data_IF_455024750519
#
_entry.id   IF_455024750519
#
_cell.length_a   1.000
_cell.length_b   1.000
_cell.length_c   1.000
_cell.angle_alpha   90.00
_cell.angle_beta   90.00
_cell.angle_gamma   90.00
#
_symmetry.space_group_name_H-M   'P 1'
#
loop_
_entity.id
_entity.type
_entity.pdbx_description
1 polymer ?
#
# COMPACT_ATOMS: atom_id res chain seq x y z
N UNK A 1 11.24 -0.63 5.65
CA UNK A 1 10.47 -2.17 6.42
C UNK A 1 9.13 -1.68 6.49
N UNK A 2 8.27 -2.14 5.62
CA UNK A 2 6.98 -2.04 5.91
C UNK A 2 6.43 -2.97 6.68
N UNK A 3 6.01 -3.04 8.23
CA UNK A 3 5.44 -3.60 9.06
C UNK A 3 4.00 -3.91 9.14
N UNK A 4 3.59 -5.17 8.51
CA UNK A 4 2.13 -5.43 8.42
C UNK A 4 1.69 -5.81 9.59
N UNK A 5 0.59 -5.12 9.95
CA UNK A 5 0.24 -5.48 10.99
C UNK A 5 -1.37 -5.92 11.01
N UNK A 6 -1.20 -7.01 11.15
CA UNK A 6 -3.00 -7.60 10.88
C UNK A 6 -3.72 -7.95 11.73
N UNK A 7 -4.72 -7.19 12.43
CA UNK A 7 -5.53 -7.03 13.44
C UNK A 7 -6.42 -8.73 13.18
N UNK A 8 -5.71 -10.18 14.12
CA UNK A 8 -6.40 -10.85 14.40
C UNK A 8 -7.56 -10.52 15.70
N UNK A 9 -8.63 -10.47 15.60
CA UNK A 9 -9.77 -10.16 16.51
C UNK A 9 -9.98 -11.04 17.87
N UNK A 10 -9.31 -10.63 19.34
CA UNK A 10 -9.81 -11.13 20.34
C UNK A 10 -9.61 -10.14 20.98
N UNK A 11 -10.61 -9.70 21.66
CA UNK A 11 -11.23 -8.93 22.83
C UNK A 11 -10.75 -7.45 22.61
N UNK A 12 -11.66 -6.89 22.55
CA UNK A 12 -11.53 -5.32 22.64
C UNK A 12 -11.37 -4.23 24.02
N UNK A 13 -10.57 -3.32 24.05
CA UNK A 13 -11.27 -1.73 24.09
C UNK A 13 -10.66 -1.14 23.12
N UNK A 14 -10.87 0.62 23.44
CA UNK A 14 -9.60 1.29 23.27
C UNK A 14 -10.55 3.17 23.59
N UNK A 15 -9.72 3.97 24.19
CA UNK A 15 -10.27 5.26 24.63
C UNK A 15 -9.25 6.13 23.54
N UNK A 16 -9.08 6.71 22.73
CA UNK A 16 -8.41 7.95 22.15
C UNK A 16 -9.00 9.19 23.12
N UNK A 17 -7.40 9.37 24.01
CA UNK A 17 -7.39 10.76 24.07
C UNK A 17 -6.52 10.72 23.01
N UNK A 18 -6.88 12.65 22.80
CA UNK A 18 -6.34 12.82 22.08
C UNK A 18 -4.78 13.59 22.95
N UNK A 19 -3.42 12.70 22.38
CA UNK A 19 -2.25 13.01 23.05
C UNK A 19 -1.45 13.85 21.86
N UNK A 20 -1.16 15.02 22.46
CA UNK A 20 -0.77 16.24 21.97
C UNK A 20 1.09 15.71 21.80
N UNK A 21 1.35 15.06 20.91
CA UNK A 21 3.10 15.27 20.83
C UNK A 21 3.39 14.53 21.13
N UNK A 22 4.16 13.11 21.13
CA UNK A 22 5.01 12.30 21.84
C UNK A 22 6.44 12.69 21.27
N UNK A 23 7.08 13.07 22.64
CA UNK A 23 8.70 13.28 22.77
C UNK A 23 9.43 12.34 22.32
N UNK A 24 10.88 12.47 21.64
CA UNK A 24 11.98 11.29 21.45
C UNK A 24 12.13 10.29 22.05
N UNK A 25 12.43 9.22 21.90
CA UNK A 25 12.48 8.21 22.53
C UNK A 25 11.79 7.63 23.77
N UNK A 26 10.59 8.30 24.49
CA UNK A 26 9.21 7.47 24.72
C UNK A 26 8.94 6.38 24.27
N UNK A 27 8.33 5.51 24.94
CA UNK A 27 7.03 4.39 24.60
C UNK A 27 5.71 4.86 25.09
N UNK A 28 4.91 4.80 24.11
CA UNK A 28 3.37 5.02 24.50
C UNK A 28 2.72 3.82 23.43
N UNK A 29 1.93 3.07 24.45
CA UNK A 29 0.87 2.05 23.11
C UNK A 29 -0.35 2.41 23.22
N UNK A 30 -0.59 2.54 21.95
CA UNK A 30 -2.05 2.93 21.22
C UNK A 30 -2.60 1.52 21.23
N UNK A 31 -3.82 1.83 21.50
CA UNK A 31 -5.02 0.86 21.49
C UNK A 31 -6.03 1.49 20.40
N UNK A 32 -6.55 0.95 19.31
CA UNK A 32 -7.69 0.95 18.54
C UNK A 32 -9.49 0.41 18.74
N UNK A 33 -10.66 0.52 19.15
CA UNK A 33 -11.78 -0.35 19.59
C UNK A 33 -12.09 -0.05 18.10
N UNK A 34 -12.57 -1.23 17.68
CA UNK A 34 -13.30 -1.29 15.77
C UNK A 34 -14.26 -2.01 15.79
N UNK A 35 -15.39 -0.74 15.94
CA UNK A 35 -16.72 -1.26 15.94
C UNK A 35 -17.36 -1.37 15.24
N UNK A 36 -18.64 -2.17 14.72
CA UNK A 36 -19.04 -2.79 13.90
C UNK A 36 -19.06 -1.82 12.14
N UNK A 37 -19.51 -0.80 12.78
CA UNK A 37 -19.57 0.47 11.79
C UNK A 37 -17.98 0.90 11.11
N UNK A 38 -16.97 0.54 11.68
CA UNK A 38 -16.08 0.52 11.50
C UNK A 38 -15.03 0.00 10.21
N UNK A 39 -16.17 -1.94 10.28
CA UNK A 39 -15.67 -2.43 9.14
C UNK A 39 -16.44 -2.45 7.88
N UNK A 40 -15.83 -3.09 7.23
CA UNK A 40 -17.07 -2.69 5.74
C UNK A 40 -18.08 -3.33 5.96
N UNK A 41 -18.68 -2.51 4.99
CA UNK A 41 -20.32 -2.96 5.07
C UNK A 41 -20.52 -3.64 3.97
N UNK A 42 -22.29 -4.96 4.29
CA UNK A 42 -21.95 -5.41 2.92
C UNK A 42 -22.08 -5.11 1.53
N UNK A 43 -22.14 -4.20 1.69
CA UNK A 43 -22.08 -3.50 0.10
C UNK A 43 -20.52 -3.30 -0.61
N UNK A 44 -19.40 -4.08 0.35
CA UNK A 44 -18.31 -3.52 0.17
C UNK A 44 -17.34 -5.16 -0.15
N UNK A 45 -16.06 -4.98 0.20
CA UNK A 45 -15.58 -6.78 -0.02
C UNK A 45 -15.25 -7.09 1.54
N UNK A 46 -15.08 -8.00 1.88
CA UNK A 46 -14.78 -8.45 2.64
C UNK A 46 -13.83 -7.98 3.67
N UNK A 47 -12.94 -7.28 3.41
CA UNK A 47 -12.20 -6.19 4.08
C UNK A 47 -11.89 -5.33 3.52
N UNK A 48 -11.71 -4.34 4.05
CA UNK A 48 -11.81 -2.46 3.64
C UNK A 48 -10.28 -2.26 4.22
N UNK A 49 -9.64 -1.34 3.14
CA UNK A 49 -8.37 -0.93 4.30
C UNK A 49 -8.36 0.35 4.19
N UNK A 50 -7.54 0.93 5.06
CA UNK A 50 -7.50 2.49 5.13
C UNK A 50 -5.53 2.53 5.41
N UNK A 51 -5.43 3.85 5.93
CA UNK A 51 -3.98 3.63 6.34
C UNK A 51 -3.70 4.21 7.88
N UNK A 52 -2.48 4.29 8.62
CA UNK A 52 -2.16 4.58 9.98
C UNK A 52 -1.22 5.43 9.68
N UNK A 53 -0.82 7.14 9.88
CA UNK A 53 0.18 7.77 9.41
C UNK A 53 0.45 8.96 10.63
N UNK A 54 1.52 9.15 11.10
CA UNK A 54 2.09 10.57 11.78
C UNK A 54 1.12 11.18 11.73
N UNK A 55 0.89 12.13 12.55
CA UNK A 55 -0.25 13.26 12.76
C UNK A 55 0.19 14.43 13.49
N UNK A 56 1.94 14.22 13.69
CA UNK A 56 2.66 15.53 14.56
C UNK A 56 2.91 16.62 13.28
N UNK A 57 3.34 16.59 11.94
CA UNK A 57 3.46 17.12 10.83
C UNK A 57 3.33 15.99 9.66
N UNK A 58 1.86 16.24 9.31
CA UNK A 58 1.08 15.52 8.43
C UNK A 58 2.20 15.28 6.96
N UNK A 59 2.72 16.06 6.59
CA UNK A 59 3.35 16.45 5.50
C UNK A 59 4.74 15.53 5.49
N UNK A 60 5.53 16.60 6.36
CA UNK A 60 7.11 15.60 6.91
C UNK A 60 7.08 14.07 7.16
N UNK A 61 5.74 13.83 7.66
CA UNK A 61 5.90 12.89 8.60
C UNK A 61 5.86 11.71 7.36
N UNK A 62 4.77 11.72 6.30
CA UNK A 62 4.14 11.33 5.67
C UNK A 62 5.22 10.91 4.49
N UNK A 63 5.86 11.89 4.16
CA UNK A 63 7.23 11.74 2.69
C UNK A 63 8.18 10.93 4.04
N UNK A 64 8.60 11.24 4.82
CA UNK A 64 9.55 10.80 5.88
C UNK A 64 9.16 9.20 5.63
N UNK A 65 8.29 8.96 5.26
CA UNK A 65 7.96 7.12 5.30
C UNK A 65 6.89 6.74 6.49
N UNK A 66 6.47 7.44 7.39
CA UNK A 66 5.88 7.41 8.37
C UNK A 66 4.38 7.12 8.26
N UNK A 67 3.82 5.85 6.97
CA UNK A 67 2.89 5.58 6.96
C UNK A 67 2.71 4.12 6.66
N UNK A 68 1.20 3.54 6.87
CA UNK A 68 1.04 2.02 7.01
C UNK A 68 -0.29 1.96 6.64
N UNK A 69 -0.56 0.43 5.99
CA UNK A 69 -1.53 0.19 5.82
C UNK A 69 -2.84 -0.98 7.37
N UNK A 70 -3.90 0.05 7.03
CA UNK A 70 -4.49 -0.68 8.19
C UNK A 70 -5.34 -1.95 7.72
N UNK A 71 -6.14 -2.76 7.84
CA UNK A 71 -6.78 -3.54 7.10
C UNK A 71 -7.58 -4.05 7.89
N UNK A 72 -9.15 -3.63 7.78
CA UNK A 72 -10.07 -4.17 9.11
C UNK A 72 -10.89 -5.76 7.92
N UNK A 73 -11.04 -6.51 8.71
CA UNK A 73 -12.15 -7.57 7.98
C UNK A 73 -13.15 -8.20 8.92
N UNK A 74 -14.13 -8.31 8.09
CA UNK A 74 -15.17 -9.03 8.82
C UNK A 74 -14.85 -9.96 9.59
N UNK A 75 -15.36 -10.52 10.71
CA UNK A 75 -14.97 -11.56 11.59
C UNK A 75 -15.60 -12.81 10.38
N UNK A 76 -14.35 -13.98 10.50
CA UNK A 76 -14.49 -15.19 9.33
C UNK A 76 -13.71 -16.18 10.81
N UNK A 77 -14.37 -17.44 11.16
CA UNK A 77 -13.64 -17.93 11.84
C UNK A 77 -12.54 -18.93 10.87
N UNK A 78 -13.36 -18.84 9.89
CA UNK A 78 -11.68 -19.73 8.69
C UNK A 78 -10.60 -19.08 8.93
N UNK A 79 -10.53 -17.24 8.91
CA UNK A 79 -9.86 -16.52 8.78
C UNK A 79 -9.15 -16.67 10.10
N UNK A 80 -9.81 -16.72 11.65
CA UNK A 80 -9.42 -16.59 12.98
C UNK A 80 -8.33 -17.53 13.74
N UNK A 81 -8.85 -19.26 12.55
CA UNK A 81 -8.50 -20.59 12.74
C UNK A 81 -7.24 -20.72 12.09
N UNK A 82 -6.63 -19.79 11.46
CA UNK A 82 -6.02 -19.73 9.97
C UNK A 82 -5.99 -20.76 8.72
N UNK A 83 -7.21 -21.59 8.90
CA UNK A 83 -7.58 -22.44 7.66
C UNK A 83 -7.31 -21.88 6.26
N UNK A 84 -6.87 -21.01 6.03
CA UNK A 84 -6.71 -20.48 4.84
C UNK A 84 -5.61 -20.57 4.21
N UNK A 85 -5.12 -21.55 3.61
CA UNK A 85 -4.03 -21.43 3.27
C UNK A 85 -3.73 -21.15 1.77
N UNK A 86 -5.33 -20.62 0.99
CA UNK A 86 -5.81 -20.33 -0.53
C UNK A 86 -5.95 -18.95 -0.29
N UNK A 87 -5.46 -18.30 0.32
CA UNK A 87 -6.06 -16.49 0.36
C UNK A 87 -4.37 -15.66 0.68
N UNK A 88 -4.22 -14.95 -0.92
CA UNK A 88 -2.99 -14.17 -0.85
C UNK A 88 -3.52 -12.85 -0.88
N UNK A 89 -2.60 -11.95 -0.09
CA UNK A 89 -3.17 -10.79 0.20
C UNK A 89 -1.96 -9.83 0.20
N UNK A 90 -2.07 -8.62 -0.19
CA UNK A 90 -0.60 -7.67 -0.94
C UNK A 90 -1.53 -6.41 -0.42
N UNK A 91 -0.79 -5.05 0.13
CA UNK A 91 -0.55 -3.79 0.32
C UNK A 91 -0.15 -3.52 -0.72
N UNK A 92 -0.31 -2.31 -1.33
CA UNK A 92 -0.11 -1.14 -2.23
C UNK A 92 -0.30 0.14 -1.96
N UNK A 93 0.86 0.87 -2.03
CA UNK A 93 1.04 2.17 -1.71
C UNK A 93 1.19 2.73 -2.96
N UNK A 94 0.49 3.16 -3.76
CA UNK A 94 1.23 4.32 -4.73
C UNK A 94 0.88 5.65 -4.06
N UNK A 95 2.61 6.07 -4.42
CA UNK A 95 2.98 7.90 -4.07
C UNK A 95 4.18 8.24 -4.59
N UNK A 96 3.84 9.29 -4.74
CA UNK A 96 5.20 10.35 -5.17
C UNK A 96 5.82 10.45 -3.89
N UNK A 97 7.20 9.63 -3.37
CA UNK A 97 7.55 10.15 -1.97
C UNK A 97 8.69 11.15 -2.42
N UNK A 98 8.51 12.42 -2.27
CA UNK A 98 8.77 13.93 -2.39
C UNK A 98 10.17 13.98 -1.33
N UNK A 99 11.60 13.42 -1.03
CA UNK A 99 12.35 13.57 0.06
C UNK A 99 12.42 15.24 -0.20
N UNK A 100 12.39 16.48 -0.41
CA UNK A 100 12.32 17.61 -0.31
C UNK A 100 11.41 18.17 0.61
N UNK A 101 10.20 17.41 0.97
CA UNK A 101 9.54 17.85 2.17
C UNK A 101 10.23 16.51 3.50
N UNK A 102 11.13 16.16 3.05
CA UNK A 102 11.40 14.48 4.69
C UNK A 102 12.11 15.84 5.53
N UNK A 103 11.79 14.85 6.79
CA UNK A 103 12.46 15.72 7.86
C UNK A 103 14.07 15.20 7.48
N UNK A 104 14.45 14.19 7.15
CA UNK A 104 15.87 14.04 6.52
C UNK A 104 16.68 14.83 5.08
N UNK A 105 16.36 15.63 4.36
CA UNK A 105 16.59 16.40 3.66
C UNK A 105 17.94 16.35 3.83
N UNK A 106 18.38 17.36 4.83
CA UNK A 106 19.55 18.43 5.52
C UNK A 106 20.59 17.15 5.53
N UNK A 107 19.85 15.98 6.14
CA UNK A 107 20.95 14.78 6.18
C UNK A 107 21.41 14.00 5.06
N UNK A 108 20.29 13.69 4.52
CA UNK A 108 20.71 13.14 3.27
C UNK A 108 21.62 13.86 1.93
N UNK A 109 21.81 14.99 2.39
CA UNK A 109 21.90 15.97 1.37
C UNK A 109 23.72 16.01 1.80
N UNK A 110 24.21 16.14 2.99
CA UNK A 110 25.14 15.55 3.48
C UNK A 110 25.88 14.51 3.86
N UNK A 111 25.05 13.84 3.44
CA UNK A 111 25.60 12.56 3.34
C UNK A 111 26.02 12.02 1.83
N UNK A 112 25.00 11.87 0.86
CA UNK A 112 24.90 11.60 -0.29
C UNK A 112 25.48 12.60 -1.54
N UNK A 113 25.94 14.13 -1.19
CA UNK A 113 26.31 15.18 -2.28
C UNK A 113 27.26 16.03 -1.41
N UNK A 114 28.54 15.24 -2.15
CA UNK A 114 30.36 15.85 -1.95
C UNK A 114 30.25 17.32 -1.67
N UNK A 115 29.83 17.97 -2.61
CA UNK A 115 30.01 19.42 -2.89
C UNK A 115 28.60 19.84 -3.15
N UNK A 116 27.94 20.48 -2.07
CA UNK A 116 26.75 20.97 -2.48
C UNK A 116 26.51 22.30 -2.84
N UNK A 117 26.10 22.86 -3.88
CA UNK A 117 25.83 24.41 -4.01
C UNK A 117 25.18 25.28 -3.33
N UNK A 118 25.48 26.29 -3.29
CA UNK A 118 24.57 27.39 -2.26
C UNK A 118 23.59 27.00 -2.15
N UNK A 119 22.90 27.25 -3.35
CA UNK A 119 21.10 27.18 -3.24
C UNK A 119 20.62 25.72 -4.11
N UNK A 120 21.16 24.54 -3.78
CA UNK A 120 20.65 23.39 -4.32
C UNK A 120 19.30 22.78 -4.12
N UNK A 121 19.00 23.47 -2.90
CA UNK A 121 17.33 23.03 -2.65
C UNK A 121 16.24 23.98 -3.16
N UNK A 122 17.07 24.89 -4.42
CA UNK A 122 15.80 25.60 -4.64
C UNK A 122 15.86 25.84 -6.57
N UNK A 123 17.09 24.47 -6.60
CA UNK A 123 17.50 24.06 -8.20
C UNK A 123 16.20 23.06 -8.41
N UNK A 124 15.47 23.33 -9.91
CA UNK A 124 14.20 22.91 -9.76
C UNK A 124 14.80 20.90 -10.35
N UNK A 125 16.19 20.90 -10.98
CA UNK A 125 16.61 19.50 -11.25
C UNK A 125 16.73 18.96 -9.96
N UNK A 126 17.21 19.47 -9.16
CA UNK A 126 17.83 19.14 -7.96
C UNK A 126 15.66 18.62 -6.90
N UNK A 127 15.49 19.39 -7.14
CA UNK A 127 14.25 19.33 -6.87
C UNK A 127 13.26 17.82 -7.48
N UNK A 128 13.25 17.70 -8.45
CA UNK A 128 12.85 17.09 -9.43
C UNK A 128 13.35 15.26 -8.64
N UNK A 129 14.75 15.28 -8.73
CA UNK A 129 15.77 14.46 -8.66
C UNK A 129 15.07 13.25 -7.53
N UNK A 130 14.72 14.14 -6.18
CA UNK A 130 14.29 13.78 -4.92
C UNK A 130 13.07 13.19 -4.86
N UNK A 131 11.80 13.96 -6.07
CA UNK A 131 10.65 12.94 -6.32
C UNK A 131 10.28 11.95 -6.58
N UNK A 132 10.50 10.99 -5.45
CA UNK A 132 10.65 9.14 -6.23
C UNK A 132 9.37 8.36 -6.36
N UNK A 133 8.64 7.89 -7.38
CA UNK A 133 7.66 7.62 -8.06
C UNK A 133 7.71 6.04 -7.54
N UNK A 134 6.99 5.70 -6.51
CA UNK A 134 7.18 4.46 -6.44
C UNK A 134 6.22 3.77 -5.82
N UNK A 135 6.47 2.39 -6.05
CA UNK A 135 4.87 1.49 -5.05
C UNK A 135 5.58 0.85 -4.42
N UNK A 136 4.94 1.14 -2.81
CA UNK A 136 5.44 1.10 -1.51
C UNK A 136 6.45 1.55 -1.11
N UNK A 137 7.01 2.71 -2.15
CA UNK A 137 8.41 3.59 -2.05
C UNK A 137 9.28 2.27 -2.26
N UNK A 138 9.39 1.50 -3.65
CA UNK A 138 10.59 0.74 -4.32
C UNK A 138 9.76 0.98 -5.84
N UNK A 139 11.30 1.50 -6.79
CA UNK A 139 11.18 1.90 -7.79
C UNK A 139 11.39 0.88 -8.87
N UNK A 140 11.48 1.65 -10.44
CA UNK A 140 12.13 0.59 -11.52
C UNK A 140 12.01 -0.96 -11.32
N UNK A 141 10.79 -1.21 -10.80
CA UNK A 141 10.58 -3.02 -10.81
C UNK A 141 11.44 -3.67 -9.14
N UNK A 142 12.05 -3.03 -8.06
CA UNK A 142 12.58 -3.19 -7.52
C UNK A 142 11.63 -3.80 -6.33
N UNK A 143 10.21 -3.54 -6.33
CA UNK A 143 9.30 -4.35 -5.18
C UNK A 143 9.45 -6.05 -5.48
N UNK A 144 9.74 -6.73 -4.82
CA UNK A 144 9.77 -7.71 -4.77
C UNK A 144 8.98 -8.38 -3.79
N UNK A 145 8.34 -9.70 -4.09
CA UNK A 145 7.45 -10.89 -3.22
C UNK A 145 5.88 -11.05 -3.42
N UNK A 146 5.72 -9.98 -4.45
CA UNK A 146 4.20 -10.03 -5.01
C UNK A 146 4.39 -11.61 -5.80
N UNK A 147 3.95 -12.87 -5.30
CA UNK A 147 4.05 -13.97 -5.74
C UNK A 147 3.32 -14.59 -5.30
N UNK A 148 2.33 -15.34 -6.38
CA UNK A 148 0.82 -16.23 -6.23
C UNK A 148 1.01 -17.40 -7.11
N UNK A 149 -0.13 -17.99 -6.79
CA UNK A 149 -0.67 -19.48 -7.90
C UNK A 149 -1.48 -19.36 -8.54
N UNK A 150 -1.40 -19.91 -9.90
CA UNK A 150 -2.62 -19.88 -10.16
C UNK A 150 -3.99 -20.09 -9.66
N UNK A 151 -5.13 -19.90 -9.39
CA UNK A 151 -6.51 -20.30 -9.42
C UNK A 151 -5.99 -19.83 -7.51
N UNK A 152 -5.36 -18.95 -6.94
CA UNK A 152 -5.57 -18.18 -5.70
C UNK A 152 -6.72 -17.47 -5.54
N UNK A 153 -7.07 -17.02 -4.46
CA UNK A 153 -8.37 -15.56 -4.05
C UNK A 153 -7.01 -14.52 -3.81
N UNK A 154 -6.58 -13.59 -4.22
CA UNK A 154 -5.65 -12.85 -4.22
C UNK A 154 -6.51 -11.29 -4.18
N UNK A 155 -6.53 -10.94 -2.43
CA UNK A 155 -6.68 -9.49 -2.09
C UNK A 155 -6.23 -8.62 -2.46
N UNK A 156 -5.86 -7.58 -3.09
CA UNK A 156 -5.00 -6.55 -3.23
C UNK A 156 -5.86 -5.07 -2.68
N UNK A 157 -5.04 -4.79 -1.96
CA UNK A 157 -5.05 -3.66 -0.99
C UNK A 157 -4.30 -2.32 -1.49
N UNK A 158 -5.36 -1.74 -2.35
CA UNK A 158 -4.79 -0.30 -3.30
C UNK A 158 -4.77 0.43 -2.41
N UNK A 159 -3.91 1.75 -2.12
CA UNK A 159 -4.08 2.89 -1.62
C UNK A 159 -3.19 3.78 -2.07
N UNK A 160 -4.18 5.01 -2.65
CA UNK A 160 -3.12 6.46 -3.21
C UNK A 160 -3.73 7.01 -2.22
N UNK A 161 -2.18 7.88 -1.68
CA UNK A 161 -1.51 8.87 -1.05
C UNK A 161 -0.58 10.17 -1.91
N UNK A 162 -0.50 11.28 -1.04
CA UNK A 162 -0.06 12.59 -1.52
C UNK A 162 -0.61 13.72 -1.57
N UNK A 163 -0.42 14.18 -2.86
CA UNK A 163 -0.90 15.50 -2.85
C UNK A 163 -1.46 15.93 -4.86
N UNK A 164 -1.88 16.92 -5.10
CA UNK A 164 -2.57 16.96 -6.55
C UNK A 164 -1.44 16.19 -7.36
N UNK A 165 -0.75 15.96 -7.16
CA UNK A 165 0.14 15.37 -8.85
C UNK A 165 0.11 13.42 -8.25
N UNK A 166 -0.43 13.83 -7.00
CA UNK A 166 -0.64 11.97 -7.25
C UNK A 166 -2.07 11.21 -7.46
N UNK A 167 -2.21 11.47 -8.61
CA UNK A 167 -3.35 10.97 -9.53
C UNK A 167 -2.25 9.82 -10.24
N UNK A 168 -2.99 8.33 -9.46
CA UNK A 168 -2.47 7.36 -10.04
C UNK A 168 -3.39 6.07 -10.59
N UNK A 169 -2.80 5.00 -11.18
CA UNK A 169 -3.52 3.94 -11.37
C UNK A 169 -2.88 2.79 -11.36
N UNK A 170 -3.80 1.89 -10.48
CA UNK A 170 -3.13 0.36 -10.50
C UNK A 170 -3.57 -0.11 -11.50
N UNK A 171 -2.75 -0.54 -12.43
CA UNK A 171 -3.13 -1.30 -13.63
C UNK A 171 -2.60 -2.75 -13.56
N UNK A 172 -3.12 -3.78 -13.53
CA UNK A 172 -2.30 -5.44 -13.81
C UNK A 172 -2.76 -6.21 -15.05
N UNK A 173 -1.70 -6.07 -15.97
CA UNK A 173 -0.84 -6.49 -16.75
C UNK A 173 -1.72 -8.05 -16.80
N UNK A 174 -2.52 -9.18 -17.64
CA UNK A 174 -2.64 -10.48 -17.96
C UNK A 174 -3.81 -10.92 -17.08
N UNK A 175 -4.42 -9.94 -16.44
CA UNK A 175 -5.33 -10.42 -15.17
C UNK A 175 -6.24 -9.17 -14.76
N UNK A 176 -7.56 -9.89 -14.91
CA UNK A 176 -8.62 -8.84 -14.12
C UNK A 176 -9.29 -8.86 -13.10
N UNK A 177 -9.48 -7.84 -12.10
CA UNK A 177 -9.80 -8.25 -10.53
C UNK A 177 -11.58 -7.30 -10.70
N UNK A 178 -12.14 -8.16 -9.72
CA UNK A 178 -13.61 -7.49 -9.56
C UNK A 178 -13.28 -6.95 -8.12
N UNK A 179 -14.57 -5.74 -8.35
CA UNK A 179 -14.08 -4.74 -7.11
C UNK A 179 -15.51 -4.22 -6.75
N UNK A 180 -16.15 -3.95 -5.64
CA UNK A 180 -16.93 -3.34 -5.08
C UNK A 180 -17.38 -1.81 -4.93
N UNK A 181 -18.05 -1.13 -4.99
CA UNK A 181 -18.40 0.14 -5.17
C UNK A 181 -19.89 0.39 -5.50
N UNK A 182 -20.71 1.20 -4.20
CA UNK A 182 -22.01 1.60 -4.24
C UNK A 182 -22.95 0.49 -4.32
N UNK A 183 -22.35 -0.86 -3.56
CA UNK A 183 -23.01 -2.00 -3.18
C UNK A 183 -23.27 -2.32 -4.79
N UNK A 184 -22.53 -2.01 -6.12
CA UNK A 184 -22.46 -3.16 -7.65
C UNK A 184 -21.32 -3.88 -7.19
N UNK A 185 -21.01 -4.77 -7.71
CA UNK A 185 -20.19 -5.47 -8.26
C UNK A 185 -19.83 -4.93 -9.64
N UNK A 186 -17.92 -4.92 -9.61
CA UNK A 186 -17.34 -4.22 -11.00
C UNK A 186 -16.37 -5.19 -11.36
N UNK A 187 -16.00 -4.91 -12.63
CA UNK A 187 -14.36 -5.30 -12.82
C UNK A 187 -13.89 -4.35 -14.15
N UNK A 188 -12.78 -5.05 -14.18
CA UNK A 188 -12.07 -4.41 -14.07
C UNK A 188 -10.46 -4.65 -14.39
N UNK A 189 -9.50 -4.08 -15.04
CA UNK A 189 -8.00 -4.54 -14.97
C UNK A 189 -6.79 -3.44 -14.68
N UNK A 190 -7.78 -2.16 -14.46
CA UNK A 190 -6.80 -1.03 -13.98
C UNK A 190 -7.83 0.02 -13.08
N UNK A 191 -8.01 0.53 -11.93
CA UNK A 191 -8.19 0.92 -10.92
C UNK A 191 -7.72 2.66 -10.71
N UNK A 192 -8.53 3.59 -10.75
CA UNK A 192 -7.81 5.06 -10.36
C UNK A 192 -7.40 5.49 -8.97
N UNK A 193 -6.98 5.89 -8.61
CA UNK A 193 -6.25 6.23 -7.26
C UNK A 193 -5.69 7.41 -7.18
N UNK A 194 -6.83 8.26 -6.81
CA UNK A 194 -6.38 9.70 -6.20
C UNK A 194 -5.80 9.94 -4.72
N UNK A 195 -5.65 10.92 -4.09
CA UNK A 195 -4.79 11.08 -3.32
C UNK A 195 -5.98 10.81 -1.79
N UNK A 196 -5.90 9.84 -1.04
CA UNK A 196 -6.80 9.29 0.17
C UNK A 196 -7.87 8.51 -0.36
N UNK A 197 -7.57 7.42 -1.51
CA UNK A 197 -7.88 6.60 -2.44
C UNK A 197 -7.82 5.55 -1.32
N UNK A 198 -8.65 4.57 -1.18
CA UNK A 198 -8.47 3.30 -0.28
C UNK A 198 -9.52 2.19 -0.60
N UNK A 199 -9.04 1.36 -1.57
CA UNK A 199 -10.03 0.29 -2.89
C UNK A 199 -9.25 -0.86 -2.15
N UNK A 200 -10.23 -2.44 -1.66
CA UNK A 200 -9.88 -3.28 -2.07
C UNK A 200 -10.49 -4.16 -2.96
N UNK A 201 -9.55 -4.75 -4.43
CA UNK A 201 -9.82 -5.54 -5.20
C UNK A 201 -9.21 -7.02 -4.91
N UNK A 202 -10.55 -8.01 -6.11
CA UNK A 202 -10.25 -9.12 -5.33
C UNK A 202 -9.85 -9.74 -7.08
N UNK A 203 -9.08 -10.58 -6.84
CA UNK A 203 -8.01 -11.03 -8.38
C UNK A 203 -8.22 -12.92 -7.88
N UNK A 204 -8.58 -13.40 -9.05
CA UNK A 204 -7.95 -14.57 -9.22
C UNK A 204 -7.30 -15.25 -10.46
N UNK A 205 -6.01 -15.09 -10.45
CA UNK A 205 -5.01 -15.37 -11.47
C UNK A 205 -5.40 -16.65 -12.34
N UNK A 206 -5.23 -16.81 -13.64
CA UNK A 206 -5.48 -17.72 -14.59
C UNK A 206 -4.11 -17.74 -15.42
N UNK A 207 -3.41 -17.29 -15.12
CA UNK A 207 -2.21 -17.65 -16.23
C UNK A 207 -0.89 -17.22 -15.15
N UNK A 208 -0.25 -18.57 -15.41
CA UNK A 208 1.46 -18.10 -15.27
C UNK A 208 2.16 -17.66 -15.95
N UNK A 209 2.85 -17.22 -15.22
CA UNK A 209 3.83 -16.17 -16.06
C UNK A 209 4.39 -14.56 -14.41
N UNK A 210 5.33 -13.93 -15.36
CA UNK A 210 5.92 -12.71 -14.95
C UNK A 210 4.93 -11.15 -15.74
N UNK A 211 3.60 -10.72 -14.69
CA UNK A 211 2.88 -9.87 -15.47
C UNK A 211 3.11 -8.20 -14.53
N UNK A 212 3.38 -7.35 -15.52
CA UNK A 212 3.71 -6.03 -15.64
C UNK A 212 2.16 -5.54 -14.52
N UNK A 213 2.43 -5.20 -13.23
CA UNK A 213 1.89 -3.58 -12.84
C UNK A 213 2.42 -2.21 -12.45
N UNK A 214 1.53 -1.60 -12.75
CA UNK A 214 1.67 -0.24 -13.26
C UNK A 214 0.93 0.76 -13.07
N UNK A 215 1.60 2.07 -12.94
CA UNK A 215 0.79 3.43 -13.26
C UNK A 215 0.38 4.01 -14.79
N UNK A 216 -0.54 4.52 -15.12
CA UNK A 216 -1.07 4.48 -16.95
C UNK A 216 -0.15 6.40 -16.82
N UNK A 217 0.03 7.12 -15.58
CA UNK A 217 0.37 8.15 -16.23
C UNK A 217 1.86 8.51 -16.53
N UNK A 218 2.11 8.76 -17.66
CA UNK A 218 3.49 8.52 -18.48
C UNK A 218 4.83 9.00 -17.71
N UNK A 219 4.59 10.28 -17.54
CA UNK A 219 5.90 11.35 -16.05
C UNK A 219 6.14 9.39 -14.94
N UNK A 220 4.83 9.62 -14.26
CA UNK A 220 4.97 8.49 -13.04
C UNK A 220 5.72 6.73 -13.53
N UNK A 221 5.46 6.88 -14.84
CA UNK A 221 5.71 5.26 -15.42
C UNK A 221 7.04 5.29 -15.64
N UNK A 222 7.63 6.42 -16.36
CA UNK A 222 9.44 7.00 -16.73
C UNK A 222 10.08 7.25 -15.43
N UNK A 223 9.19 7.79 -14.23
CA UNK A 223 10.01 8.24 -13.76
C UNK A 223 9.70 6.78 -12.41
N UNK A 224 9.65 5.86 -12.94
CA UNK A 224 9.83 4.64 -12.21
C UNK A 224 8.78 3.32 -11.51
N UNK A 225 7.66 4.03 -11.25
CA UNK A 225 6.65 3.48 -11.25
C UNK A 225 5.82 2.32 -11.72
N UNK A 226 6.59 1.65 -11.50
CA UNK A 226 6.30 -0.10 -12.24
C UNK A 226 7.15 -1.07 -11.11
N UNK A 227 6.40 -2.42 -11.60
CA UNK A 227 6.70 -3.61 -10.80
C UNK A 227 6.31 -4.46 -11.45
N UNK A 228 6.63 -5.91 -11.02
CA UNK A 228 6.31 -7.13 -11.72
C UNK A 228 5.36 -7.94 -10.34
N UNK A 229 4.42 -8.63 -10.73
CA UNK A 229 4.18 -9.40 -10.16
C UNK A 229 4.01 -10.84 -10.56
N UNK A 230 4.32 -12.02 -9.53
CA UNK A 230 4.56 -13.19 -10.34
C UNK A 230 3.64 -14.40 -10.00
N UNK A 231 3.04 -15.22 -11.31
CA UNK A 231 2.08 -16.10 -10.85
C UNK A 231 2.56 -17.41 -11.24
N UNK A 232 2.85 -18.19 -10.00
CA UNK A 232 3.18 -19.60 -10.50
C UNK A 232 1.91 -20.58 -10.79
N UNK A 233 2.47 -21.85 -11.40
CA UNK A 233 1.43 -23.24 -11.70
C UNK A 233 1.66 -23.58 -10.23
N UNK A 234 0.20 -24.21 -10.02
CA UNK A 234 -0.56 -25.03 -9.06
C UNK A 234 0.45 -26.29 -8.80
N UNK A 235 1.08 -26.61 -8.37
CA UNK A 235 1.81 -27.96 -8.04
C UNK A 235 -0.14 -28.99 -8.07
N UNK A 236 -0.08 -30.12 -8.99
CA UNK A 236 -0.90 -31.10 -8.71
C UNK A 236 -0.35 -31.74 -7.13
N UNK A 237 -1.40 -31.63 -6.17
CA UNK A 237 -0.72 -33.05 -5.53
C UNK A 237 -1.55 -34.30 -5.98
N UNK A 238 -0.53 -34.72 -5.88
CA UNK A 238 -0.16 -36.41 -6.66
C UNK A 238 -1.39 -37.29 -5.45
N UNK A 239 -2.43 -37.72 -5.99
CA UNK A 239 -3.60 -38.75 -5.47
C UNK A 239 -2.84 -39.35 -5.36
N UNK A 240 -2.03 -40.31 -4.88
CA UNK A 240 -1.51 -41.29 -4.60
C UNK A 240 -3.04 -42.67 -4.17
N UNK A 241 -3.15 -43.10 -5.36
CA UNK A 241 -4.69 -44.31 -4.56
C UNK A 241 -3.80 -44.87 -4.36
#
# INVERSE_FOLDING_TARGET
MVTHIYFMTLFYTITTLVSFLKQSCETQTYTWYVPKTAGPTDKQETCSVGAYYSTVDVNKDLYSGLIGPLVICRRSYARSFGLKKEVEEFALLFMVFDENESWYLDDNIKTNIKTPTRNIKEDEDFIESNKMHGINGQLYGNLLGLNMEVGDKVYWYLMGMGNEIDIHTAHFHGHSFDYKLSGGSHRADVFGLFPGTFQTVKMKPKYPGSWLLHCHVADHIKAGMVTVYKVTEKEKKGFFG
#
